data_IF_508396172864
#
_entry.id   IF_508396172864
#
_cell.length_a   1.000
_cell.length_b   1.000
_cell.length_c   1.000
_cell.angle_alpha   90.00
_cell.angle_beta   90.00
_cell.angle_gamma   90.00
#
_symmetry.space_group_name_H-M   'P 1'
#
loop_
_entity.id
_entity.type
_entity.pdbx_description
1 polymer ?
#
# COMPACT_ATOMS: atom_id res chain seq x y z
N UNK A 1 0.12 2.10 3.68
CA UNK A 1 -0.35 1.92 2.04
C UNK A 1 0.30 1.90 0.68
N UNK A 2 0.58 0.93 0.47
CA UNK A 2 1.52 1.54 -0.94
C UNK A 2 0.98 1.00 -2.10
N UNK A 3 1.35 1.80 -3.28
CA UNK A 3 1.33 1.49 -4.57
C UNK A 3 2.11 1.51 -5.86
N UNK A 4 2.29 2.77 -6.21
CA UNK A 4 3.41 2.86 -7.08
C UNK A 4 4.98 2.42 -6.24
N UNK A 5 5.05 2.89 -5.60
CA UNK A 5 6.19 2.50 -4.61
C UNK A 5 6.36 1.42 -3.87
N UNK A 6 8.07 0.59 -3.44
CA UNK A 6 8.10 -0.25 -2.87
C UNK A 6 8.28 -0.19 -0.95
N UNK A 7 7.72 -0.21 -0.23
CA UNK A 7 7.88 -0.57 1.55
C UNK A 7 9.21 -1.28 1.31
N UNK A 8 9.85 -2.19 1.11
CA UNK A 8 11.24 -2.22 1.07
C UNK A 8 12.41 -1.26 0.81
N UNK A 9 11.91 -0.34 0.06
CA UNK A 9 12.69 0.83 -0.03
C UNK A 9 12.53 2.21 0.72
N UNK A 10 11.23 2.32 0.80
CA UNK A 10 10.74 3.82 0.97
C UNK A 10 9.51 3.70 2.22
N UNK A 11 9.83 2.48 3.07
CA UNK A 11 9.43 1.90 3.84
C UNK A 11 9.13 2.55 5.15
N UNK A 12 7.83 2.98 5.84
CA UNK A 12 8.35 3.61 7.57
C UNK A 12 9.60 3.34 8.51
N UNK A 13 10.23 3.31 9.56
CA UNK A 13 11.40 3.62 10.07
C UNK A 13 10.60 2.73 11.66
N UNK A 14 11.06 1.87 12.32
CA UNK A 14 10.60 1.38 13.24
C UNK A 14 9.58 0.44 13.45
N UNK A 15 9.01 -0.13 14.63
CA UNK A 15 7.91 -0.89 14.81
C UNK A 15 6.71 -0.24 14.60
N UNK A 16 5.62 -1.50 15.04
CA UNK A 16 3.97 -0.79 15.04
C UNK A 16 3.04 -0.61 13.50
N UNK A 17 3.96 -0.44 12.35
CA UNK A 17 3.63 -0.25 11.15
C UNK A 17 2.95 -1.56 10.71
N UNK A 18 1.68 -1.36 10.29
CA UNK A 18 0.93 -2.37 9.18
C UNK A 18 1.14 -2.00 8.12
N UNK A 19 1.54 -2.21 7.00
CA UNK A 19 1.79 -2.18 5.54
C UNK A 19 0.55 -2.73 5.02
N UNK A 20 -0.19 -2.22 4.20
CA UNK A 20 -0.98 -2.76 2.74
C UNK A 20 -0.76 -2.18 1.75
N UNK A 21 -1.12 -3.36 1.09
CA UNK A 21 -0.03 -3.36 -0.69
C UNK A 21 -0.74 -4.48 -1.27
N UNK A 22 -0.82 -4.19 -2.46
CA UNK A 22 -1.39 -5.58 -3.46
C UNK A 22 -0.39 -5.22 -4.27
N UNK A 23 0.14 -6.91 -4.68
CA UNK A 23 0.94 -6.72 -5.81
C UNK A 23 0.03 -7.03 -7.45
N UNK A 24 0.48 -6.33 -8.27
CA UNK A 24 -0.11 -5.79 -9.34
C UNK A 24 1.31 -6.37 -10.44
N UNK A 25 1.20 -6.44 -11.84
CA UNK A 25 2.17 -6.45 -12.61
C UNK A 25 2.81 -5.49 -13.28
N UNK A 26 2.51 -3.98 -13.15
CA UNK A 26 3.00 -2.60 -12.88
C UNK A 26 3.30 -2.06 -11.99
N UNK A 27 3.20 -2.90 -10.51
CA UNK A 27 3.51 -2.36 -9.04
C UNK A 27 5.06 -3.10 -9.20
N UNK A 28 5.92 -2.72 -8.45
CA UNK A 28 5.87 -0.85 -8.29
C UNK A 28 7.07 -0.40 -9.29
N UNK A 29 6.58 0.75 -10.21
CA UNK A 29 6.68 1.59 -10.70
C UNK A 29 7.11 2.61 -10.44
N UNK A 30 6.98 3.80 -9.67
CA UNK A 30 7.86 4.68 -9.20
C UNK A 30 7.29 5.84 -9.97
N UNK A 31 6.43 5.66 -10.98
CA UNK A 31 5.90 6.94 -11.42
C UNK A 31 4.92 7.99 -11.08
N UNK A 32 5.29 9.50 -11.01
CA UNK A 32 4.42 10.33 -9.95
C UNK A 32 3.09 10.61 -10.57
N UNK A 33 2.80 9.80 -12.33
CA UNK A 33 1.53 9.81 -12.43
C UNK A 33 1.05 8.19 -13.04
N UNK A 34 0.40 7.81 -13.01
CA UNK A 34 -0.22 6.71 -13.37
C UNK A 34 -0.56 6.46 -15.10
N UNK A 35 0.18 6.09 -15.80
CA UNK A 35 0.01 5.36 -17.27
C UNK A 35 -1.45 4.84 -17.35
N UNK A 36 -2.22 4.27 -16.35
CA UNK A 36 -3.03 3.10 -16.37
C UNK A 36 -4.34 3.76 -15.88
N UNK A 37 -4.40 2.68 -15.03
CA UNK A 37 -5.85 2.79 -14.24
C UNK A 37 -5.68 2.96 -12.61
N UNK A 38 -4.45 3.20 -12.46
CA UNK A 38 -3.97 3.13 -10.95
C UNK A 38 -4.51 1.91 -9.62
N UNK A 39 -4.69 0.60 -10.12
CA UNK A 39 -5.14 -0.77 -9.80
C UNK A 39 -4.25 -1.37 -8.55
N UNK A 40 -3.15 -0.64 -8.85
CA UNK A 40 -2.28 -1.15 -7.48
C UNK A 40 -3.07 -0.39 -6.04
N UNK A 41 -3.41 0.89 -6.51
CA UNK A 41 -4.11 1.46 -5.03
C UNK A 41 -5.56 0.99 -5.27
N UNK A 42 -6.21 1.11 -5.95
CA UNK A 42 -8.08 0.33 -6.20
C UNK A 42 -8.18 -0.78 -5.89
N UNK A 43 -7.40 -1.53 -5.93
CA UNK A 43 -7.71 -3.00 -5.20
C UNK A 43 -7.60 -2.92 -3.64
N UNK A 44 -7.06 -2.20 -3.09
CA UNK A 44 -7.23 -1.58 -1.17
C UNK A 44 -8.79 -1.09 -1.27
N UNK A 45 -9.25 -1.99 -0.13
CA UNK A 45 -10.40 -1.64 0.28
C UNK A 45 -10.38 -1.04 1.33
N UNK A 46 -11.40 -0.05 1.66
CA UNK A 46 -11.82 0.28 2.84
C UNK A 46 -11.97 -0.38 4.12
N UNK A 47 -12.50 -1.86 3.93
CA UNK A 47 -12.63 -2.42 4.75
C UNK A 47 -11.35 -3.39 5.79
N UNK A 48 -10.22 -3.64 4.49
CA UNK A 48 -8.74 -3.82 4.83
C UNK A 48 -8.32 -3.00 5.56
N UNK A 49 -8.71 -1.56 5.21
CA UNK A 49 -8.02 -0.52 6.15
C UNK A 49 -8.29 -0.82 7.46
N UNK A 50 -9.70 -0.57 7.53
CA UNK A 50 -10.18 -0.36 9.00
C UNK A 50 -9.52 -1.71 9.75
N UNK A 51 -9.85 -2.95 9.09
CA UNK A 51 -9.47 -4.17 9.92
C UNK A 51 -7.96 -3.99 10.59
N UNK A 52 -7.12 -3.28 9.65
CA UNK A 52 -5.37 -3.21 9.57
C UNK A 52 -5.50 -2.12 10.72
N UNK A 53 -5.82 -1.16 10.81
CA UNK A 53 -6.13 0.25 12.06
C UNK A 53 -6.64 -0.40 13.05
N UNK A 54 -7.77 -1.04 13.55
CA UNK A 54 -8.37 -2.05 14.26
C UNK A 54 -7.16 -3.49 15.20
N UNK A 55 -6.25 -3.39 14.15
CA UNK A 55 -5.56 -4.81 14.83
C UNK A 55 -4.31 -3.87 16.01
N UNK A 56 -4.08 -2.36 15.24
CA UNK A 56 -2.77 -1.65 15.86
C UNK A 56 -3.50 -0.99 17.04
N UNK A 57 -4.82 -0.67 17.04
CA UNK A 57 -5.74 0.19 18.23
C UNK A 57 -5.73 -0.73 19.70
N UNK A 58 -5.46 -1.88 19.51
CA UNK A 58 -5.75 -2.77 20.59
C UNK A 58 -4.74 -2.90 21.81
#
# INVERSE_FOLDING_TARGET
IFGSTEPALTGPLGNGHVIIRHHVECSPCFLRECPIDFRCMKTVTVPEVVDAVMSILR
#
